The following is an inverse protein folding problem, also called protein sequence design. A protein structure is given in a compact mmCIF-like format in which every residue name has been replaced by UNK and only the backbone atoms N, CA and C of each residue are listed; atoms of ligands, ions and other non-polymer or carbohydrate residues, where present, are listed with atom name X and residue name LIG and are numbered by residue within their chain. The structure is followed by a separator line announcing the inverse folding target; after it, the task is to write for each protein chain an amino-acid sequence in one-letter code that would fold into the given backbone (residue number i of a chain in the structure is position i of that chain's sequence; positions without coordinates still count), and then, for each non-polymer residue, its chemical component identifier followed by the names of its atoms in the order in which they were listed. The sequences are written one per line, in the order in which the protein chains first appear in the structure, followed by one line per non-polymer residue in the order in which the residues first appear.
data_IF_538377495163
#
_entry.id   IF_538377495163
#
_cell.length_a   1.000
_cell.length_b   1.000
_cell.length_c   1.000
_cell.angle_alpha   90.00
_cell.angle_beta   90.00
_cell.angle_gamma   90.00
#
_symmetry.space_group_name_H-M   'P 1'
#
loop_
_entity.id
_entity.type
_entity.pdbx_description
1 polymer ?
#
# COMPACT_ATOMS: atom_id res chain seq x y z
N UNK A 1 36.97 -4.06 -76.83
CA UNK A 1 37.88 -4.37 -75.78
C UNK A 1 39.41 -3.65 -75.14
N UNK A 2 38.92 -3.50 -74.04
CA UNK A 2 40.03 -3.16 -73.25
C UNK A 2 41.26 -1.89 -73.50
N UNK A 3 41.59 -1.20 -73.04
CA UNK A 3 42.62 -1.01 -71.98
C UNK A 3 42.92 0.35 -71.92
N UNK A 4 42.62 0.84 -70.69
CA UNK A 4 43.05 1.58 -69.48
C UNK A 4 44.23 2.91 -69.74
N UNK A 5 44.28 3.80 -68.44
CA UNK A 5 45.22 4.57 -68.10
C UNK A 5 44.92 5.92 -68.55
N UNK A 6 45.25 6.81 -67.52
CA UNK A 6 45.66 8.32 -67.34
C UNK A 6 45.03 9.76 -66.56
N UNK A 7 45.39 9.58 -65.32
CA UNK A 7 45.26 10.67 -64.50
C UNK A 7 45.45 12.13 -65.38
N UNK A 8 44.42 12.99 -64.85
CA UNK A 8 44.92 14.32 -64.52
C UNK A 8 44.02 15.15 -64.39
N UNK A 9 44.14 16.23 -63.08
CA UNK A 9 43.70 16.75 -62.13
C UNK A 9 43.55 17.74 -61.97
N UNK A 10 41.78 18.42 -62.35
CA UNK A 10 41.92 19.54 -62.03
C UNK A 10 40.23 20.34 -61.34
N UNK A 11 40.43 20.70 -60.69
CA UNK A 11 39.98 20.72 -59.29
C UNK A 11 38.66 21.17 -58.70
N UNK A 12 37.93 20.53 -58.17
CA UNK A 12 36.40 21.00 -57.73
C UNK A 12 36.83 21.28 -56.13
N UNK A 13 37.15 22.59 -56.18
CA UNK A 13 37.24 22.88 -54.87
C UNK A 13 36.70 22.42 -53.28
N UNK A 14 37.77 21.64 -52.93
CA UNK A 14 37.63 20.82 -51.44
C UNK A 14 36.81 22.15 -50.39
N UNK A 15 35.88 22.07 -50.35
CA UNK A 15 34.90 23.18 -49.39
C UNK A 15 33.91 21.71 -49.04
N UNK A 16 34.26 20.93 -48.64
CA UNK A 16 34.21 19.89 -47.73
C UNK A 16 33.09 20.23 -46.62
N UNK A 17 32.26 20.40 -46.57
CA UNK A 17 30.87 21.18 -46.02
C UNK A 17 31.69 20.79 -44.20
N UNK A 18 31.82 21.71 -43.68
CA UNK A 18 31.51 22.01 -41.97
C UNK A 18 30.69 20.77 -41.59
N UNK A 19 30.84 19.58 -41.47
CA UNK A 19 29.91 18.94 -40.67
C UNK A 19 29.63 20.07 -39.43
N UNK A 20 28.31 20.36 -39.70
CA UNK A 20 27.50 21.53 -38.87
C UNK A 20 27.66 20.81 -37.42
N UNK A 21 28.26 21.80 -36.67
CA UNK A 21 28.66 21.50 -35.05
C UNK A 21 27.32 21.05 -34.26
N UNK A 22 27.57 19.43 -33.72
CA UNK A 22 26.61 18.63 -32.79
C UNK A 22 25.64 20.07 -31.91
N UNK A 23 24.55 20.45 -32.11
CA UNK A 23 23.81 21.48 -30.98
C UNK A 23 23.93 21.06 -30.07
N UNK A 24 23.91 21.88 -29.07
CA UNK A 24 24.14 21.92 -27.20
C UNK A 24 23.40 21.08 -27.05
N UNK A 25 23.31 20.51 -25.93
CA UNK A 25 22.45 19.32 -25.87
C UNK A 25 21.49 20.48 -24.54
N UNK A 26 20.35 20.19 -24.83
CA UNK A 26 19.49 20.32 -24.04
C UNK A 26 19.28 20.34 -22.52
N UNK A 27 18.64 21.57 -22.09
CA UNK A 27 18.60 21.51 -20.57
C UNK A 27 18.06 20.30 -19.83
N UNK A 28 18.57 19.52 -18.76
CA UNK A 28 18.33 18.61 -17.54
C UNK A 28 16.85 19.34 -17.18
N UNK A 29 15.98 18.00 -17.44
CA UNK A 29 14.39 18.44 -16.90
C UNK A 29 14.35 18.38 -15.22
N UNK A 30 13.37 19.52 -15.29
CA UNK A 30 13.40 19.83 -13.87
C UNK A 30 13.16 18.48 -12.93
N UNK A 31 13.58 18.37 -11.75
CA UNK A 31 13.05 17.26 -10.50
C UNK A 31 11.74 17.26 -10.48
N UNK A 32 11.03 16.10 -10.53
CA UNK A 32 9.40 16.03 -10.22
C UNK A 32 8.87 16.60 -8.60
N UNK A 33 8.02 16.98 -8.71
CA UNK A 33 7.69 17.31 -7.18
C UNK A 33 7.17 15.91 -6.82
N UNK A 34 7.44 16.22 -4.72
CA UNK A 34 7.76 15.10 -3.95
C UNK A 34 6.17 15.18 -3.86
N UNK A 35 5.52 13.38 -3.86
CA UNK A 35 4.46 13.46 -3.73
C UNK A 35 3.73 13.80 -2.45
N UNK A 36 2.39 14.14 -2.14
CA UNK A 36 1.78 14.43 -1.07
C UNK A 36 2.31 13.26 -0.01
N UNK A 37 2.05 13.58 1.27
CA UNK A 37 1.85 12.88 2.14
C UNK A 37 0.58 12.04 2.45
N UNK A 38 0.66 10.99 2.18
CA UNK A 38 -0.70 9.78 2.14
C UNK A 38 -0.80 9.53 3.27
N UNK A 39 -1.50 10.30 4.32
CA UNK A 39 -1.49 10.17 5.89
C UNK A 39 -2.83 8.99 6.21
N UNK A 40 -2.65 7.21 6.09
CA UNK A 40 -3.39 6.78 6.48
C UNK A 40 -3.56 6.62 8.14
N UNK A 41 -5.57 6.81 8.00
CA UNK A 41 -6.11 7.47 9.41
C UNK A 41 -5.70 6.14 10.04
N UNK A 42 -5.03 5.50 10.88
CA UNK A 42 -4.76 4.56 11.19
C UNK A 42 -4.91 4.70 12.58
N UNK A 43 -6.36 3.68 12.89
CA UNK A 43 -6.73 3.25 14.03
C UNK A 43 -6.50 2.15 14.87
N UNK A 44 -5.72 2.69 16.19
CA UNK A 44 -4.93 1.38 16.96
C UNK A 44 -6.05 0.90 18.54
N UNK A 45 -6.31 -0.18 18.78
CA UNK A 45 -6.79 -0.29 20.09
C UNK A 45 -5.63 -0.11 21.08
N UNK A 46 -6.39 0.01 22.64
CA UNK A 46 -5.77 -0.26 23.70
C UNK A 46 -5.45 -2.23 23.95
N UNK A 47 -4.43 -2.76 24.88
CA UNK A 47 -4.73 -4.01 25.00
C UNK A 47 -6.49 -4.52 25.48
N UNK A 48 -6.82 -5.46 24.76
CA UNK A 48 -8.00 -5.89 25.60
C UNK A 48 -7.85 -6.95 26.36
N UNK A 49 -7.85 -7.37 27.34
CA UNK A 49 -8.02 -8.59 28.39
C UNK A 49 -8.90 -9.76 27.65
N UNK A 50 -8.85 -10.68 27.73
CA UNK A 50 -9.21 -11.98 27.37
C UNK A 50 -10.45 -12.53 28.04
N UNK A 51 -11.89 -12.99 27.32
CA UNK A 51 -12.84 -12.69 27.94
C UNK A 51 -13.35 -14.20 27.41
N UNK A 52 -12.42 -15.17 26.87
CA UNK A 52 -12.59 -16.60 26.86
C UNK A 52 -13.37 -17.18 28.36
N UNK A 53 -14.35 -18.09 27.79
CA UNK A 53 -14.79 -19.03 28.74
C UNK A 53 -13.82 -19.58 29.93
N UNK A 54 -13.67 -19.66 30.89
CA UNK A 54 -12.48 -20.35 31.91
C UNK A 54 -13.22 -21.77 32.75
N UNK A 55 -13.69 -22.41 31.26
CA UNK A 55 -14.02 -24.03 31.21
C UNK A 55 -13.37 -24.93 29.97
N UNK A 56 -12.72 -25.93 30.22
CA UNK A 56 -12.38 -27.02 29.24
C UNK A 56 -13.47 -26.82 27.98
N UNK A 57 -13.38 -25.90 26.86
CA UNK A 57 -14.32 -26.23 25.58
C UNK A 57 -13.22 -26.44 24.53
N UNK A 58 -14.55 -26.92 23.16
CA UNK A 58 -13.38 -26.95 21.93
C UNK A 58 -13.39 -25.48 21.20
N UNK A 59 -14.62 -24.84 21.58
CA UNK A 59 -14.18 -23.34 21.08
C UNK A 59 -15.26 -22.39 22.32
N UNK A 60 -14.95 -21.35 22.08
CA UNK A 60 -15.23 -19.66 22.74
C UNK A 60 -14.70 -18.90 22.23
N UNK A 61 -15.70 -17.80 21.69
CA UNK A 61 -15.29 -16.26 22.06
C UNK A 61 -16.00 -15.22 22.53
N UNK A 62 -15.69 -14.19 22.31
CA UNK A 62 -15.69 -13.16 23.11
C UNK A 62 -15.76 -11.61 22.04
N UNK A 63 -16.85 -10.49 22.39
CA UNK A 63 -16.92 -9.77 21.62
C UNK A 63 -16.72 -8.28 22.15
N UNK A 64 -15.78 -7.13 21.44
CA UNK A 64 -15.42 -5.97 21.90
C UNK A 64 -16.28 -5.28 20.98
N UNK A 65 -16.88 -4.39 21.09
CA UNK A 65 -17.76 -3.18 21.17
C UNK A 65 -17.07 -2.03 20.66
N UNK A 66 -16.99 -1.60 19.84
CA UNK A 66 -16.39 -0.25 19.38
C UNK A 66 -16.56 0.24 18.22
N UNK A 67 -17.19 1.75 18.05
CA UNK A 67 -17.92 2.43 16.63
C UNK A 67 -16.65 2.38 15.59
N UNK A 68 -15.88 2.32 15.95
CA UNK A 68 -14.80 2.63 14.58
C UNK A 68 -15.04 1.36 13.70
N UNK A 69 -16.03 0.35 13.93
CA UNK A 69 -16.15 -1.08 12.83
C UNK A 69 -17.88 -0.23 12.46
N UNK A 70 -16.80 0.86 11.36
CA UNK A 70 -18.37 1.49 10.73
C UNK A 70 -18.04 0.81 9.40
N UNK A 71 -19.33 0.21 8.76
CA UNK A 71 -19.80 -0.38 7.04
C UNK A 71 -18.36 0.64 6.07
N UNK A 72 -17.80 1.49 6.23
CA UNK A 72 -16.74 1.52 5.18
C UNK A 72 -15.52 0.70 5.77
N UNK A 73 -15.15 0.39 7.09
CA UNK A 73 -14.27 -0.38 7.57
C UNK A 73 -14.48 -2.03 7.15
N UNK A 74 -15.96 -2.48 7.01
CA UNK A 74 -16.11 -3.83 6.82
C UNK A 74 -15.87 -3.72 5.24
N UNK A 75 -16.17 -2.48 4.47
CA UNK A 75 -16.23 -2.65 2.97
C UNK A 75 -14.85 -3.05 2.58
N UNK A 76 -13.89 -1.69 2.59
CA UNK A 76 -13.01 -1.58 2.32
C UNK A 76 -11.82 -1.65 3.18
N UNK A 77 -11.71 -1.45 4.23
CA UNK A 77 -10.71 -1.02 5.46
C UNK A 77 -9.95 -2.71 5.54
N UNK A 78 -8.63 -2.32 6.21
CA UNK A 78 -7.98 -3.56 6.84
C UNK A 78 -8.14 -3.42 7.93
N UNK A 79 -8.50 -4.52 8.72
CA UNK A 79 -8.21 -5.20 10.08
C UNK A 79 -6.91 -6.35 9.97
N UNK A 80 -6.24 -5.18 11.06
CA UNK A 80 -5.52 -6.47 11.57
C UNK A 80 -5.58 -6.65 12.92
N UNK A 81 -4.95 -8.12 13.93
CA UNK A 81 -5.23 -8.21 14.85
C UNK A 81 -4.10 -9.26 15.46
N UNK A 82 -3.75 -8.56 16.75
CA UNK A 82 -2.86 -9.19 17.85
C UNK A 82 -3.04 -9.87 18.51
N UNK A 83 -2.58 -10.69 19.12
CA UNK A 83 -2.46 -11.43 20.44
C UNK A 83 -1.11 -11.44 21.42
N UNK A 84 -0.94 -11.42 22.34
CA UNK A 84 -0.26 -11.40 23.43
C UNK A 84 -0.26 -12.09 24.41
N UNK A 85 0.91 -12.68 24.87
CA UNK A 85 0.75 -13.52 26.84
C UNK A 85 1.44 -12.61 27.48
N UNK A 86 2.09 -11.70 27.40
CA UNK A 86 3.40 -11.01 28.04
C UNK A 86 5.18 -11.84 28.09
N UNK A 87 5.30 -12.39 26.93
CA UNK A 87 6.61 -12.61 26.64
C UNK A 87 6.71 -12.34 25.07
N UNK A 88 5.61 -13.04 24.16
CA UNK A 88 5.70 -12.58 22.83
C UNK A 88 4.12 -12.03 22.51
N UNK A 89 4.39 -11.20 21.22
CA UNK A 89 3.04 -11.03 20.07
C UNK A 89 2.99 -11.10 18.90
N UNK A 90 1.92 -11.93 18.33
CA UNK A 90 1.59 -12.82 17.42
C UNK A 90 0.61 -12.17 16.69
N UNK A 91 1.01 -11.60 15.13
CA UNK A 91 -0.20 -11.32 14.15
C UNK A 91 -1.45 -12.86 14.39
N UNK A 92 -3.00 -12.28 14.07
CA UNK A 92 -4.07 -13.47 14.13
C UNK A 92 -4.92 -13.24 12.53
N UNK A 93 -5.04 -14.24 12.41
CA UNK A 93 -5.16 -15.52 12.73
C UNK A 93 -3.58 -16.46 13.01
N UNK A 94 -3.89 -17.22 13.61
CA UNK A 94 -2.60 -18.09 14.05
C UNK A 94 -2.94 -19.30 14.51
N UNK A 95 -2.22 -20.88 14.37
CA UNK A 95 -2.51 -21.60 14.86
C UNK A 95 -1.07 -22.00 15.52
N UNK A 96 -1.39 -22.41 17.20
CA UNK A 96 -0.12 -23.09 18.39
C UNK A 96 -0.76 -23.57 19.35
N UNK A 97 -0.37 -24.52 19.40
CA UNK A 97 -0.53 -25.58 20.68
C UNK A 97 -2.01 -26.34 20.29
N UNK A 98 -2.50 -26.70 19.33
CA UNK A 98 -3.84 -27.54 18.82
C UNK A 98 -4.95 -26.43 18.98
N UNK A 99 -4.32 -25.02 19.28
CA UNK A 99 -5.89 -23.88 19.44
C UNK A 99 -5.09 -23.33 17.79
N UNK A 100 -6.28 -22.63 17.05
CA UNK A 100 -7.05 -21.55 16.39
C UNK A 100 -7.44 -20.32 16.80
N UNK A 101 -6.60 -19.18 16.46
CA UNK A 101 -6.95 -17.85 16.84
C UNK A 101 -7.54 -17.00 16.10
N UNK A 102 -8.74 -16.45 15.98
CA UNK A 102 -9.36 -15.50 14.38
C UNK A 102 -10.45 -14.64 15.36
N UNK A 103 -10.49 -13.70 13.88
CA UNK A 103 -11.60 -12.96 14.20
C UNK A 103 -12.57 -12.34 12.94
N UNK A 104 -13.97 -12.15 13.52
CA UNK A 104 -14.70 -12.06 12.71
C UNK A 104 -14.85 -10.84 13.17
N UNK A 105 -15.49 -10.05 11.70
CA UNK A 105 -16.64 -8.58 12.15
C UNK A 105 -17.93 -9.10 11.30
N UNK A 106 -18.44 -8.87 12.24
CA UNK A 106 -20.03 -9.21 11.79
C UNK A 106 -20.97 -7.93 11.28
N UNK A 107 -21.95 -7.81 10.60
CA UNK A 107 -23.05 -7.04 10.06
C UNK A 107 -24.03 -6.30 10.81
N UNK A 108 -23.76 -6.78 12.40
CA UNK A 108 -24.31 -6.03 13.29
C UNK A 108 -23.51 -4.17 13.16
N UNK A 109 -22.21 -4.66 12.89
CA UNK A 109 -21.40 -3.14 13.09
C UNK A 109 -21.13 -2.73 14.44
N UNK A 110 -20.33 -1.91 14.40
CA UNK A 110 -19.55 -1.23 15.82
C UNK A 110 -19.23 -2.78 16.62
N UNK A 111 -18.65 -3.71 15.94
CA UNK A 111 -18.21 -4.62 17.07
C UNK A 111 -17.19 -5.70 16.33
N UNK A 112 -15.87 -6.49 16.70
CA UNK A 112 -15.17 -7.36 16.40
C UNK A 112 -15.41 -8.31 17.63
N UNK A 113 -15.69 -9.64 16.99
CA UNK A 113 -16.01 -11.00 17.64
C UNK A 113 -14.34 -12.08 17.56
N UNK A 114 -13.60 -12.11 18.76
CA UNK A 114 -12.38 -12.91 18.78
C UNK A 114 -13.16 -14.55 18.99
N UNK A 115 -12.22 -15.24 18.36
CA UNK A 115 -12.72 -16.83 18.40
C UNK A 115 -11.32 -17.54 18.64
N UNK A 116 -11.74 -18.43 19.18
CA UNK A 116 -10.88 -19.17 19.81
C UNK A 116 -10.94 -20.74 19.12
N UNK A 117 -10.73 -21.88 19.26
CA UNK A 117 -10.74 -23.02 18.46
C UNK A 117 -10.17 -23.98 18.94
N UNK A 118 -10.19 -25.39 19.11
CA UNK A 118 -8.98 -26.46 19.14
C UNK A 118 -9.03 -27.18 17.65
N UNK A 119 -8.12 -27.57 16.91
CA UNK A 119 -8.15 -27.83 16.13
C UNK A 119 -8.81 -29.24 15.89
N UNK A 120 -8.52 -30.13 16.46
CA UNK A 120 -8.73 -31.56 16.91
C UNK A 120 -10.64 -31.91 17.57
N UNK A 121 -11.05 -30.73 17.99
CA UNK A 121 -12.41 -30.87 18.93
C UNK A 121 -12.22 -31.32 20.04
N UNK A 122 -11.12 -31.52 20.47
CA UNK A 122 -10.90 -31.85 22.04
C UNK A 122 -10.79 -30.50 22.99
N UNK A 123 -11.60 -30.46 23.78
CA UNK A 123 -12.22 -29.67 24.82
C UNK A 123 -10.66 -29.19 25.58
N UNK A 124 -10.27 -27.89 25.69
CA UNK A 124 -9.30 -27.59 26.35
C UNK A 124 -9.10 -25.49 26.78
N UNK A 125 -8.65 -25.36 27.57
CA UNK A 125 -8.54 -23.86 28.39
C UNK A 125 -7.75 -22.57 27.33
N UNK A 126 -8.45 -21.79 26.78
CA UNK A 126 -7.62 -21.23 26.22
C UNK A 126 -7.11 -19.97 27.05
N UNK A 127 -6.36 -20.37 27.12
CA UNK A 127 -5.21 -19.30 28.30
C UNK A 127 -3.88 -18.69 27.47
N UNK A 128 -3.62 -19.17 26.46
CA UNK A 128 -2.52 -19.06 25.01
C UNK A 128 -2.42 -17.07 25.04
N UNK A 129 -3.51 -16.94 25.18
CA UNK A 129 -2.91 -15.29 24.96
C UNK A 129 -4.11 -14.24 26.25
N UNK A 130 -3.16 -13.25 27.24
CA UNK A 130 -3.56 -12.50 27.68
C UNK A 130 -4.50 -11.58 27.26
N UNK A 131 -4.07 -10.87 26.16
CA UNK A 131 -5.00 -9.94 25.63
C UNK A 131 -4.30 -9.65 24.48
N UNK A 132 -5.52 -8.88 23.68
CA UNK A 132 -5.69 -9.21 22.20
C UNK A 132 -5.41 -7.24 21.96
N UNK A 133 -5.26 -7.19 20.28
CA UNK A 133 -5.15 -5.80 19.87
C UNK A 133 -5.41 -5.73 18.85
N UNK A 134 -6.19 -4.73 17.73
CA UNK A 134 -6.84 -4.41 16.34
C UNK A 134 -6.31 -3.19 16.42
N UNK A 135 -6.07 -2.98 14.69
CA UNK A 135 -5.90 -1.79 14.21
C UNK A 135 -6.09 -1.83 13.14
N UNK A 136 -7.02 -0.73 12.71
CA UNK A 136 -7.60 -0.29 11.55
C UNK A 136 -6.88 0.37 10.67
N UNK A 137 -7.13 0.04 9.34
CA UNK A 137 -6.59 1.06 8.71
C UNK A 137 -7.27 1.03 7.33
N UNK A 138 -8.03 2.53 7.59
CA UNK A 138 -9.09 2.56 6.92
C UNK A 138 -8.74 2.79 4.89
N UNK A 139 -9.81 2.18 3.84
CA UNK A 139 -9.40 2.65 2.84
C UNK A 139 -8.81 4.20 2.42
N UNK A 140 -8.14 4.47 1.99
CA UNK A 140 -7.19 5.82 1.74
C UNK A 140 -7.92 6.07 0.04
N UNK A 141 -8.55 6.80 -0.06
CA UNK A 141 -9.87 6.90 -1.26
C UNK A 141 -8.24 7.63 -2.37
N UNK A 142 -7.00 7.98 -1.71
CA UNK A 142 -5.68 8.02 -2.56
C UNK A 142 -5.19 7.04 -2.78
N UNK A 143 -5.44 6.00 -3.93
CA UNK A 143 -4.80 5.12 -4.62
C UNK A 143 -3.72 5.16 -4.66
N UNK A 144 -2.70 4.74 -3.53
CA UNK A 144 -1.08 5.05 -4.02
C UNK A 144 -1.00 3.72 -5.31
N UNK A 145 -1.59 3.44 -5.65
CA UNK A 145 -1.31 3.42 -7.40
C UNK A 145 -1.94 3.88 -8.19
N UNK A 146 -2.09 5.19 -8.14
CA UNK A 146 -2.28 6.45 -8.87
C UNK A 146 -0.92 7.26 -8.97
N UNK A 147 -0.05 7.03 -9.81
CA UNK A 147 1.34 7.65 -9.96
C UNK A 147 0.32 8.80 -10.95
N UNK A 148 0.49 9.75 -11.19
CA UNK A 148 0.12 10.53 -11.78
C UNK A 148 -1.39 10.77 -12.76
N UNK A 149 -2.23 10.87 -11.45
CA UNK A 149 -3.57 11.90 -11.81
C UNK A 149 -3.22 13.19 -11.09
N UNK A 150 -3.12 13.98 -12.14
CA UNK A 150 -2.78 15.31 -11.50
C UNK A 150 -4.61 15.72 -11.56
N UNK A 151 -4.86 16.31 -10.00
CA UNK A 151 -5.94 16.89 -9.82
C UNK A 151 -6.05 18.86 -10.09
N UNK A 152 -6.46 18.52 -11.64
CA UNK A 152 -6.72 20.21 -12.39
C UNK A 152 -7.69 20.95 -11.20
N UNK A 153 -8.22 20.31 -10.79
CA UNK A 153 -9.00 21.36 -9.80
C UNK A 153 -8.14 22.16 -8.98
N UNK A 154 -6.84 21.45 -8.33
CA UNK A 154 -6.16 21.87 -7.35
C UNK A 154 -4.83 22.94 -7.88
N UNK A 155 -4.78 23.04 -9.65
CA UNK A 155 -4.22 23.91 -9.59
C UNK A 155 -4.86 25.40 -10.11
N UNK A 156 -3.93 26.13 -10.16
CA UNK A 156 -4.49 27.46 -10.78
C UNK A 156 -4.37 27.38 -12.64
N UNK A 157 -4.79 28.50 -13.13
CA UNK A 157 -5.38 28.22 -14.53
C UNK A 157 -3.54 28.09 -15.18
N UNK A 158 -3.02 28.96 -14.77
CA UNK A 158 -1.60 29.00 -15.08
C UNK A 158 -0.71 27.83 -14.95
N UNK A 159 -0.80 27.32 -13.85
CA UNK A 159 -0.67 25.84 -13.64
C UNK A 159 -0.48 24.99 -14.68
N UNK A 160 -1.82 24.82 -14.73
CA UNK A 160 -2.64 23.95 -15.47
C UNK A 160 -2.16 24.29 -17.46
N UNK A 161 -1.89 25.52 -17.64
CA UNK A 161 -1.40 25.39 -18.97
C UNK A 161 -0.15 25.60 -19.23
N UNK A 162 0.95 25.79 -18.12
CA UNK A 162 2.25 25.03 -18.47
C UNK A 162 2.42 23.70 -18.23
N UNK A 163 1.78 22.80 -17.50
CA UNK A 163 1.39 21.34 -17.31
C UNK A 163 1.38 20.83 -18.79
N UNK A 164 0.57 21.69 -19.80
CA UNK A 164 0.03 21.32 -21.01
C UNK A 164 0.61 21.94 -22.56
N UNK A 165 1.81 22.45 -21.84
CA UNK A 165 2.69 23.35 -22.65
C UNK A 165 2.00 23.97 -23.51
N UNK A 166 0.69 24.93 -23.38
CA UNK A 166 -0.03 25.56 -23.68
C UNK A 166 0.01 27.30 -23.56
N UNK A 167 0.46 28.05 -24.82
CA UNK A 167 0.21 29.74 -24.66
C UNK A 167 -1.20 30.25 -24.24
N UNK A 168 -0.54 31.02 -23.39
CA UNK A 168 -1.19 32.20 -22.73
C UNK A 168 -1.19 33.33 -22.33
#
# INVERSE_FOLDING_TARGET
MVILLGFLLIGCSAKDGMDGATGPQGPQGEQGEQGEDGNANVIASSWIPEEFVDIAVSASNFTVTDEAFTSEILNSGTVLVYGRDGEFVVPIPVVLNNQTYFFVLPETLGEILFVARTVDDTADFFDLFTDFRYVIIPASNTSAREGERNDFNKMTYYEVMDHFDLAY
#
